data_IF_090317527278
#
_entry.id   IF_090317527278
#
_cell.length_a   1.000
_cell.length_b   1.000
_cell.length_c   1.000
_cell.angle_alpha   90.00
_cell.angle_beta   90.00
_cell.angle_gamma   90.00
#
_symmetry.space_group_name_H-M   'P 1'
#
loop_
_entity.id
_entity.type
_entity.pdbx_description
1 polymer ?
#
# COMPACT_ATOMS: atom_id res chain seq x y z
N UNK A 1 34.80 48.85 17.10
CA UNK A 1 34.09 47.60 16.82
C UNK A 1 33.65 46.74 16.88
N UNK A 2 34.02 46.50 17.93
CA UNK A 2 34.40 45.05 18.29
C UNK A 2 33.02 43.92 18.18
N UNK A 3 32.98 43.11 16.90
CA UNK A 3 32.10 42.44 16.60
C UNK A 3 32.10 41.28 17.60
N UNK A 4 30.68 41.34 18.02
CA UNK A 4 30.13 40.39 19.27
C UNK A 4 30.28 39.21 18.34
N UNK A 5 31.47 38.31 18.01
CA UNK A 5 31.13 36.56 17.56
C UNK A 5 30.05 36.22 18.19
N UNK A 6 28.73 36.16 17.50
CA UNK A 6 27.53 35.70 17.86
C UNK A 6 27.38 34.24 18.76
N UNK A 7 27.79 33.92 19.57
CA UNK A 7 27.56 32.06 20.49
C UNK A 7 26.18 31.45 19.78
N UNK A 8 25.12 32.07 19.33
CA UNK A 8 24.38 31.95 17.96
C UNK A 8 24.61 31.36 16.52
N UNK A 9 25.60 31.93 16.32
CA UNK A 9 26.01 31.07 14.96
C UNK A 9 27.08 29.68 15.21
N UNK A 10 27.74 29.60 16.13
CA UNK A 10 28.26 27.89 16.71
C UNK A 10 26.95 26.95 17.01
N UNK A 11 26.24 27.85 17.39
CA UNK A 11 25.08 26.55 17.89
C UNK A 11 24.12 26.32 16.58
N UNK A 12 23.97 27.40 16.10
CA UNK A 12 23.04 27.30 14.61
C UNK A 12 24.29 25.92 13.82
N UNK A 13 25.64 26.17 13.33
CA UNK A 13 26.16 25.17 12.87
C UNK A 13 26.08 23.67 13.11
N UNK A 14 26.00 23.72 14.69
CA UNK A 14 25.68 22.55 15.74
C UNK A 14 24.34 22.28 15.18
N UNK A 15 23.27 22.68 15.47
CA UNK A 15 22.08 22.24 14.80
C UNK A 15 22.09 21.37 13.36
N UNK A 16 22.49 22.47 12.47
CA UNK A 16 22.31 22.12 10.73
C UNK A 16 23.44 20.74 11.12
N UNK A 17 24.58 20.79 11.63
CA UNK A 17 25.30 19.09 11.32
C UNK A 17 24.01 18.19 12.39
N UNK A 18 23.44 18.22 13.10
CA UNK A 18 22.61 17.41 13.72
C UNK A 18 21.71 17.09 12.96
N UNK A 19 21.04 18.13 12.09
CA UNK A 19 19.92 18.20 11.56
C UNK A 19 20.49 16.80 9.75
N UNK A 20 21.73 16.86 9.62
CA UNK A 20 22.59 16.34 8.52
C UNK A 20 22.35 14.88 8.83
N UNK A 21 22.84 14.70 10.06
CA UNK A 21 23.21 13.34 10.57
C UNK A 21 21.46 12.77 11.23
N UNK A 22 20.45 13.09 11.30
CA UNK A 22 19.29 12.81 11.72
C UNK A 22 18.73 12.64 10.02
N UNK A 23 18.59 13.73 8.99
CA UNK A 23 18.78 13.43 7.23
C UNK A 23 19.10 12.06 6.94
N UNK A 24 20.50 12.00 6.87
CA UNK A 24 21.31 10.55 6.89
C UNK A 24 20.16 9.27 7.11
N UNK A 25 20.70 9.56 8.60
CA UNK A 25 19.97 7.93 8.96
C UNK A 25 18.90 7.26 8.93
N UNK A 26 17.42 8.52 8.71
CA UNK A 26 16.10 8.38 8.70
C UNK A 26 15.71 8.30 7.33
N UNK A 27 16.66 8.94 6.26
CA UNK A 27 16.73 8.13 4.61
C UNK A 27 16.91 7.46 4.37
N UNK A 28 18.25 6.64 4.89
CA UNK A 28 18.51 5.28 4.94
C UNK A 28 18.15 4.14 5.38
N UNK A 29 17.12 4.69 6.07
CA UNK A 29 16.38 3.59 7.18
C UNK A 29 15.12 3.34 6.31
N UNK A 30 14.42 4.28 5.78
CA UNK A 30 13.45 4.50 5.12
C UNK A 30 13.85 3.99 3.50
N UNK A 31 14.79 3.79 3.37
CA UNK A 31 14.99 3.40 1.63
C UNK A 31 15.08 2.09 2.10
N UNK A 32 15.66 1.67 2.76
CA UNK A 32 16.62 0.02 3.30
C UNK A 32 14.50 -0.73 3.35
N UNK A 33 13.79 0.02 3.86
CA UNK A 33 12.63 -0.14 4.07
C UNK A 33 11.70 -0.68 2.96
N UNK A 34 11.85 0.39 1.71
CA UNK A 34 11.20 0.50 1.05
C UNK A 34 11.75 -0.41 0.13
N UNK A 35 13.87 -0.75 -0.09
CA UNK A 35 14.16 -2.06 -0.96
C UNK A 35 13.77 -3.12 -0.51
N UNK A 36 13.63 -3.57 0.53
CA UNK A 36 12.94 -4.78 1.26
C UNK A 36 11.80 -5.14 0.35
N UNK A 37 10.74 -3.98 0.96
CA UNK A 37 9.04 -4.60 0.19
C UNK A 37 9.27 -4.62 -0.98
N UNK A 38 10.16 -3.83 -1.69
CA UNK A 38 10.03 -4.20 -3.12
C UNK A 38 10.74 -5.41 -3.48
N UNK A 39 11.75 -6.03 -2.97
CA UNK A 39 12.05 -7.28 -2.91
C UNK A 39 10.89 -8.45 -2.66
N UNK A 40 10.70 -8.77 -2.02
CA UNK A 40 9.32 -9.19 -0.79
C UNK A 40 8.05 -8.90 -2.51
N UNK A 41 8.02 -8.31 -2.87
CA UNK A 41 6.95 -8.17 -4.02
C UNK A 41 7.33 -8.52 -5.35
N UNK A 42 8.29 -8.01 -5.40
CA UNK A 42 9.00 -9.57 -6.67
C UNK A 42 9.46 -10.74 -6.65
N UNK A 43 9.53 -11.06 -5.54
CA UNK A 43 9.94 -12.55 -5.16
C UNK A 43 8.45 -13.16 -4.73
N UNK A 44 7.27 -12.27 -4.27
CA UNK A 44 5.97 -13.34 -4.75
C UNK A 44 5.28 -13.17 -6.08
N UNK A 45 5.48 -11.77 -6.24
CA UNK A 45 5.28 -11.90 -8.01
C UNK A 45 6.16 -13.37 -8.77
N UNK A 46 6.71 -13.29 -8.99
CA UNK A 46 7.65 -14.75 -9.78
C UNK A 46 7.15 -15.66 -9.12
N UNK A 47 6.78 -15.90 -7.51
CA UNK A 47 6.83 -17.55 -7.01
C UNK A 47 5.20 -17.43 -7.47
N UNK A 48 4.36 -16.07 -7.64
CA UNK A 48 2.37 -16.12 -8.16
C UNK A 48 2.72 -16.65 -9.70
N UNK A 49 3.42 -16.31 -10.82
CA UNK A 49 3.98 -16.68 -12.18
C UNK A 49 3.91 -18.05 -12.15
N UNK A 50 5.24 -18.77 -11.24
CA UNK A 50 5.41 -20.31 -10.92
C UNK A 50 4.30 -21.24 -10.61
N UNK A 51 3.52 -20.52 -9.64
CA UNK A 51 2.38 -21.38 -9.04
C UNK A 51 1.67 -21.71 -10.61
N UNK A 52 1.29 -20.18 -11.18
CA UNK A 52 0.15 -20.36 -12.22
C UNK A 52 0.46 -21.25 -13.41
N UNK A 53 1.85 -21.20 -14.05
CA UNK A 53 2.84 -22.08 -14.66
C UNK A 53 2.30 -23.72 -14.51
N UNK A 54 2.61 -24.01 -13.58
CA UNK A 54 1.97 -25.40 -12.60
C UNK A 54 0.80 -25.24 -12.53
N UNK A 55 -0.01 -24.66 -12.35
CA UNK A 55 -1.81 -24.62 -12.73
C UNK A 55 -1.72 -25.18 -13.97
N UNK A 56 -1.48 -24.36 -15.22
CA UNK A 56 -1.36 -24.91 -16.63
C UNK A 56 -1.04 -26.07 -16.99
N UNK A 57 0.00 -26.76 -16.26
CA UNK A 57 0.47 -27.52 -16.66
C UNK A 57 -0.69 -28.86 -16.39
N UNK A 58 -1.03 -28.93 -15.11
CA UNK A 58 -2.21 -30.15 -14.56
C UNK A 58 -3.29 -29.68 -15.39
N UNK A 59 -3.87 -28.14 -15.57
CA UNK A 59 -5.05 -28.41 -16.27
C UNK A 59 -4.51 -29.17 -18.20
N UNK A 60 -3.11 -29.35 -18.68
CA UNK A 60 -3.06 -29.64 -19.80
C UNK A 60 -3.13 -31.16 -19.73
N UNK A 61 -2.70 -31.45 -18.53
CA UNK A 61 -2.96 -33.29 -18.46
C UNK A 61 -4.26 -33.47 -18.36
N UNK A 62 -5.21 -32.49 -17.58
CA UNK A 62 -6.70 -32.84 -17.50
C UNK A 62 -7.31 -32.88 -18.89
N UNK A 63 -6.99 -31.95 -19.87
CA UNK A 63 -7.27 -32.50 -21.01
C UNK A 63 -6.32 -33.36 -21.95
N UNK A 64 -5.62 -34.17 -21.65
CA UNK A 64 -5.13 -34.91 -22.08
C UNK A 64 -5.79 -36.22 -21.92
N UNK A 65 -5.98 -36.44 -20.38
CA UNK A 65 -6.56 -37.23 -19.56
C UNK A 65 -8.36 -37.33 -20.35
N UNK A 66 -8.59 -35.89 -20.44
CA UNK A 66 -10.60 -36.09 -20.75
C UNK A 66 -10.62 -36.29 -22.54
N UNK A 67 -9.73 -36.46 -23.21
CA UNK A 67 -9.29 -36.27 -24.62
C UNK A 67 -9.00 -38.14 -25.05
N UNK A 68 -7.87 -38.78 -24.10
CA UNK A 68 -8.11 -39.66 -24.21
C UNK A 68 -9.23 -40.90 -23.74
N UNK A 69 -10.04 -40.72 -22.66
CA UNK A 69 -11.52 -40.85 -22.43
C UNK A 69 -12.94 -40.58 -23.46
N UNK A 70 -12.57 -39.58 -24.29
CA UNK A 70 -13.33 -39.39 -25.50
C UNK A 70 -12.96 -40.58 -26.27
N UNK A 71 -11.70 -40.47 -26.54
CA UNK A 71 -11.29 -41.24 -27.90
C UNK A 71 -11.44 -43.08 -27.61
N UNK A 72 -11.28 -42.94 -26.41
CA UNK A 72 -11.75 -44.95 -25.59
C UNK A 72 -13.28 -44.94 -25.94
N UNK A 73 -13.98 -44.00 -25.75
CA UNK A 73 -15.56 -43.95 -25.93
C UNK A 73 -15.93 -44.26 -27.14
N UNK A 74 -15.63 -43.42 -28.06
CA UNK A 74 -15.40 -43.43 -29.69
C UNK A 74 -14.70 -44.56 -30.16
N UNK A 75 -14.14 -45.01 -29.65
CA UNK A 75 -13.36 -46.86 -29.96
C UNK A 75 -14.66 -47.97 -29.80
N UNK A 76 -15.40 -47.55 -28.83
CA UNK A 76 -16.26 -48.56 -28.67
C UNK A 76 -17.23 -48.36 -30.32
N UNK A 77 -17.23 -48.18 -30.92
CA UNK A 77 -18.41 -47.70 -31.86
C UNK A 77 -18.36 -49.09 -32.71
N UNK A 78 -19.30 -49.67 -33.28
CA UNK A 78 -18.80 -50.93 -33.77
C UNK A 78 -20.61 -51.23 -35.11
N UNK A 79 -20.69 -51.90 -35.66
CA UNK A 79 -21.66 -51.67 -37.23
C UNK A 79 -22.70 -51.54 -36.47
N UNK A 80 -23.67 -51.81 -35.62
CA UNK A 80 -24.52 -52.54 -35.33
C UNK A 80 -24.95 -51.20 -33.16
N UNK A 81 -23.81 -50.97 -33.26
CA UNK A 81 -23.68 -50.04 -32.11
C UNK A 81 -23.09 -48.59 -31.81
N UNK A 82 -23.37 -47.88 -32.00
CA UNK A 82 -23.29 -46.32 -31.75
C UNK A 82 -23.24 -45.67 -30.08
N UNK A 83 -21.88 -45.15 -29.15
CA UNK A 83 -21.75 -45.34 -27.91
C UNK A 83 -21.88 -43.82 -27.39
N UNK A 84 -22.66 -43.34 -26.52
CA UNK A 84 -23.61 -42.08 -26.34
C UNK A 84 -21.86 -41.34 -24.83
N UNK A 85 -21.02 -40.49 -25.95
CA UNK A 85 -20.26 -40.21 -25.71
C UNK A 85 -20.23 -39.04 -24.99
N UNK A 86 -21.64 -37.99 -24.56
CA UNK A 86 -22.13 -36.93 -24.45
C UNK A 86 -21.27 -36.57 -22.90
N UNK A 87 -21.16 -37.42 -22.00
CA UNK A 87 -20.14 -37.05 -20.69
C UNK A 87 -18.92 -37.03 -21.04
N UNK A 88 -18.36 -37.15 -21.81
CA UNK A 88 -16.69 -37.57 -21.71
C UNK A 88 -16.35 -36.32 -23.00
N UNK A 89 -17.26 -35.57 -23.97
CA UNK A 89 -17.34 -34.49 -25.08
C UNK A 89 -17.24 -33.34 -23.75
N UNK A 90 -18.62 -33.28 -22.96
CA UNK A 90 -18.37 -32.33 -21.95
C UNK A 90 -17.05 -32.28 -20.58
N UNK A 91 -16.84 -33.25 -20.65
CA UNK A 91 -15.76 -33.11 -19.47
C UNK A 91 -14.34 -32.83 -20.56
N UNK A 92 -14.32 -32.86 -21.92
CA UNK A 92 -13.48 -32.04 -22.72
C UNK A 92 -13.41 -31.04 -22.68
N UNK A 93 -14.83 -30.70 -22.76
CA UNK A 93 -15.08 -28.74 -22.90
C UNK A 93 -14.64 -28.32 -22.14
N UNK A 94 -15.16 -28.80 -20.63
CA UNK A 94 -14.82 -28.11 -19.26
C UNK A 94 -13.41 -28.31 -19.26
N UNK A 95 -12.56 -28.99 -19.21
CA UNK A 95 -10.97 -29.28 -19.22
C UNK A 95 -10.29 -28.33 -20.07
N UNK A 96 -10.73 -28.07 -21.48
CA UNK A 96 -10.47 -26.89 -22.20
C UNK A 96 -11.00 -25.33 -21.85
N UNK A 97 -11.94 -25.38 -21.03
CA UNK A 97 -12.16 -23.80 -20.48
C UNK A 97 -11.43 -23.80 -19.47
N UNK A 98 -11.37 -24.43 -18.50
CA UNK A 98 -10.28 -24.59 -17.40
C UNK A 98 -9.07 -24.14 -17.54
N UNK A 99 -8.06 -24.85 -18.94
CA UNK A 99 -7.12 -24.71 -19.37
C UNK A 99 -7.10 -22.88 -19.96
N UNK A 100 -8.17 -22.73 -20.70
CA UNK A 100 -8.23 -21.02 -21.16
C UNK A 100 -8.11 -20.26 -19.91
N UNK A 101 -8.97 -20.58 -19.77
CA UNK A 101 -8.54 -19.35 -17.96
C UNK A 101 -7.48 -19.22 -17.21
N UNK A 102 -6.72 -20.46 -17.15
CA UNK A 102 -5.38 -20.18 -16.29
C UNK A 102 -4.42 -19.85 -17.45
N UNK A 103 -4.38 -20.02 -18.64
CA UNK A 103 -3.67 -19.24 -19.33
C UNK A 103 -3.89 -17.93 -19.59
N UNK A 104 -5.02 -17.16 -19.49
CA UNK A 104 -5.71 -15.82 -19.49
C UNK A 104 -4.86 -15.32 -18.15
N UNK A 105 -4.85 -16.38 -16.65
CA UNK A 105 -4.29 -15.66 -15.95
C UNK A 105 -2.75 -15.74 -16.09
N UNK A 106 -2.20 -16.20 -16.37
CA UNK A 106 -0.86 -16.64 -16.62
C UNK A 106 -0.41 -15.16 -17.39
N UNK A 107 -1.16 -15.11 -18.29
CA UNK A 107 -0.64 -13.51 -19.26
C UNK A 107 -0.81 -12.84 -18.65
N UNK A 108 -1.81 -12.28 -17.04
CA UNK A 108 -1.87 -10.96 -16.54
C UNK A 108 -1.03 -11.34 -15.45
N UNK A 109 -1.02 -12.29 -14.76
CA UNK A 109 0.54 -12.41 -13.90
C UNK A 109 1.93 -11.94 -14.59
N UNK A 110 2.37 -12.58 -15.94
CA UNK A 110 3.32 -11.88 -16.47
C UNK A 110 3.42 -10.27 -16.88
N UNK A 111 2.19 -10.24 -17.42
CA UNK A 111 2.24 -8.61 -17.57
C UNK A 111 2.33 -7.87 -16.27
N UNK A 112 1.70 -7.92 -15.28
CA UNK A 112 2.14 -7.11 -14.01
C UNK A 112 3.84 -7.35 -12.99
N UNK A 113 4.25 -8.69 -13.90
CA UNK A 113 5.76 -8.95 -13.18
C UNK A 113 6.76 -8.00 -14.09
N UNK A 114 6.18 -8.16 -15.26
CA UNK A 114 6.97 -7.01 -16.37
C UNK A 114 7.05 -5.69 -16.07
N UNK A 115 5.38 -5.08 -15.36
CA UNK A 115 5.54 -4.11 -15.30
C UNK A 115 6.32 -3.80 -14.01
N UNK A 116 5.95 -4.29 -12.78
CA UNK A 116 6.42 -3.98 -11.54
C UNK A 116 8.40 -3.87 -12.11
N UNK A 117 8.37 -4.94 -12.28
CA UNK A 117 9.95 -5.10 -12.88
C UNK A 117 10.68 -3.48 -13.44
N UNK A 118 9.96 -3.12 -14.64
CA UNK A 118 10.00 -1.93 -15.65
C UNK A 118 10.40 -1.09 -14.05
N UNK A 119 9.09 -0.42 -13.67
CA UNK A 119 8.81 0.19 -12.39
C UNK A 119 10.18 0.44 -11.53
N UNK A 120 10.72 -0.73 -10.77
CA UNK A 120 11.33 -0.99 -9.64
C UNK A 120 12.67 -0.48 -10.31
N UNK A 121 12.81 -0.89 -11.79
CA UNK A 121 14.40 -0.44 -12.16
C UNK A 121 14.49 1.32 -12.48
N UNK A 122 13.13 1.86 -13.03
CA UNK A 122 13.09 3.04 -13.12
C UNK A 122 13.37 3.91 -11.97
N UNK A 123 12.81 3.64 -10.36
CA UNK A 123 12.81 3.85 -8.95
C UNK A 123 14.06 3.92 -8.47
N UNK A 124 15.10 2.40 -8.88
CA UNK A 124 16.40 2.69 -8.72
C UNK A 124 17.49 3.07 -9.44
N UNK A 125 17.33 4.31 -9.81
CA UNK A 125 18.19 4.99 -10.66
C UNK A 125 17.83 6.56 -9.21
N UNK A 126 16.62 6.73 -9.28
CA UNK A 126 16.52 7.63 -8.11
C UNK A 126 16.54 7.34 -6.56
N UNK A 127 16.56 6.50 -6.51
CA UNK A 127 17.08 5.54 -4.85
C UNK A 127 18.49 5.93 -4.38
N UNK A 128 19.38 5.94 -6.13
CA UNK A 128 20.81 5.97 -6.06
C UNK A 128 21.16 7.28 -5.83
N UNK A 129 20.55 8.43 -6.68
CA UNK A 129 20.79 9.27 -5.90
C UNK A 129 20.69 10.21 -5.26
N UNK A 130 19.47 9.57 -4.28
CA UNK A 130 18.84 10.60 -2.50
C UNK A 130 19.96 9.15 -1.70
N UNK A 131 20.56 8.24 -1.95
CA UNK A 131 21.13 7.26 -1.43
C UNK A 131 22.81 8.05 -0.68
N UNK A 132 23.40 8.40 -2.22
CA UNK A 132 24.39 9.58 -2.71
C UNK A 132 23.93 10.88 -1.93
N UNK A 133 23.46 11.18 -1.65
CA UNK A 133 22.87 12.20 -1.38
C UNK A 133 23.07 12.01 -0.09
N UNK A 134 22.51 11.48 0.77
CA UNK A 134 22.13 10.82 2.10
C UNK A 134 23.72 10.92 2.80
N UNK A 135 24.41 10.04 1.74
CA UNK A 135 26.06 9.35 2.44
C UNK A 135 26.45 10.58 1.79
N UNK A 136 27.19 10.79 0.83
CA UNK A 136 28.51 11.07 0.40
C UNK A 136 28.37 12.46 0.26
N UNK A 137 27.39 13.41 0.21
CA UNK A 137 27.03 14.53 0.43
C UNK A 137 26.99 15.24 1.77
N UNK A 138 26.27 13.97 2.70
CA UNK A 138 25.87 14.22 4.09
C UNK A 138 27.37 14.10 4.57
N UNK A 139 28.42 13.09 4.84
CA UNK A 139 29.28 13.16 5.37
C UNK A 139 30.08 14.52 4.55
N UNK A 140 30.19 15.20 3.83
CA UNK A 140 31.03 16.08 2.89
C UNK A 140 30.47 16.91 3.90
N UNK A 141 29.32 17.47 4.06
CA UNK A 141 28.76 18.55 4.60
C UNK A 141 29.59 18.61 6.26
N UNK A 142 29.27 17.42 6.72
CA UNK A 142 29.51 17.72 8.36
C UNK A 142 31.15 17.50 8.43
N UNK A 143 31.99 17.37 7.87
CA UNK A 143 33.57 17.19 7.84
C UNK A 143 33.63 19.00 7.17
N UNK A 144 32.78 19.52 6.49
CA UNK A 144 32.70 21.14 6.34
C UNK A 144 31.89 21.50 7.43
N UNK A 145 31.04 21.52 8.45
CA UNK A 145 30.99 22.59 9.37
C UNK A 145 31.78 21.83 10.66
N UNK A 146 32.14 20.73 10.55
CA UNK A 146 33.06 20.47 12.02
C UNK A 146 34.71 21.13 11.85
N UNK A 147 34.91 21.53 10.85
CA UNK A 147 35.92 22.50 9.96
C UNK A 147 35.56 23.80 10.68
N UNK A 148 34.44 24.36 10.04
CA UNK A 148 34.19 25.47 10.43
C UNK A 148 33.76 26.24 12.00
N UNK A 149 33.06 25.06 12.30
CA UNK A 149 33.07 25.00 13.87
C UNK A 149 34.44 25.09 14.90
N UNK A 150 34.94 24.56 13.90
CA UNK A 150 36.46 24.87 14.96
C UNK A 150 37.30 25.56 14.72
N UNK A 151 37.43 26.06 13.83
CA UNK A 151 37.67 27.40 12.96
C UNK A 151 37.23 28.56 13.96
N UNK A 152 36.02 28.99 14.21
CA UNK A 152 35.53 29.71 15.06
C UNK A 152 35.97 30.01 16.21
N UNK A 153 36.02 28.79 16.89
CA UNK A 153 36.41 28.05 18.14
C UNK A 153 37.45 28.59 18.40
N UNK A 154 38.72 28.15 17.61
CA UNK A 154 39.80 28.94 17.44
C UNK A 154 40.23 30.09 17.30
N UNK A 155 39.59 31.13 16.42
CA UNK A 155 38.94 32.35 16.80
C UNK A 155 38.93 33.07 17.94
N UNK A 156 37.81 32.57 18.44
CA UNK A 156 37.55 32.90 19.70
C UNK A 156 38.60 32.71 21.26
N UNK A 157 39.28 31.66 21.17
CA UNK A 157 40.57 30.93 21.98
C UNK A 157 41.50 32.00 21.76
N UNK A 158 41.76 32.56 20.58
CA UNK A 158 43.09 33.83 20.62
C UNK A 158 42.67 35.16 21.35
N UNK A 159 43.59 35.28 22.24
CA UNK A 159 43.72 36.40 22.79
C UNK A 159 44.37 37.74 21.64
N UNK A 160 42.90 38.70 21.72
CA UNK A 160 43.28 39.88 21.07
C UNK A 160 44.48 39.89 21.66
N UNK A 161 45.21 40.47 20.58
CA UNK A 161 46.56 41.60 21.25
C UNK A 161 45.94 43.01 21.16
N UNK A 162 45.44 43.34 22.66
CA UNK A 162 45.55 44.72 23.61
C UNK A 162 46.43 45.46 23.22
N UNK A 163 46.91 46.07 22.00
CA UNK A 163 48.11 47.19 22.09
C UNK A 163 47.76 48.09 23.60
N UNK A 164 48.49 47.49 24.91
CA UNK A 164 48.28 47.97 26.11
C UNK A 164 50.14 48.08 26.19
N UNK A 165 50.72 49.28 26.12
CA UNK A 165 52.31 49.13 26.07
C UNK A 165 51.77 50.29 27.54
N UNK A 166 52.29 49.28 28.67
CA UNK A 166 52.26 49.34 30.12
C UNK A 166 52.98 48.40 30.35
N UNK A 167 54.08 48.44 31.16
CA UNK A 167 54.97 47.37 31.81
C UNK A 167 55.40 48.18 32.91
N UNK A 168 55.75 47.65 34.14
CA UNK A 168 55.16 46.45 35.16
C UNK A 168 55.31 47.14 36.60
N UNK A 169 54.38 46.69 38.07
CA UNK A 169 55.37 46.16 39.21
C UNK A 169 54.64 45.92 40.17
N UNK A 170 54.89 44.70 40.47
CA UNK A 170 54.62 44.23 42.28
C UNK A 170 53.56 42.68 42.26
N UNK A 171 54.20 41.76 42.54
CA UNK A 171 53.54 40.51 43.67
C UNK A 171 52.18 40.44 44.41
N UNK A 172 52.10 39.41 43.99
CA UNK A 172 51.98 38.06 45.01
C UNK A 172 50.80 37.23 44.91
N UNK A 173 51.27 35.82 45.22
CA UNK A 173 50.76 34.87 45.68
C UNK A 173 50.07 34.71 46.40
N UNK A 174 49.76 33.59 47.17
CA UNK A 174 48.72 32.20 46.57
C UNK A 174 47.18 31.92 47.17
N UNK A 175 47.16 30.61 46.54
CA UNK A 175 46.08 29.86 47.30
C UNK A 175 44.31 30.29 47.34
N UNK A 176 43.53 29.35 47.92
CA UNK A 176 42.88 27.51 47.11
C UNK A 176 41.41 27.21 47.05
N UNK A 177 41.39 26.71 45.89
CA UNK A 177 40.01 25.91 45.44
C UNK A 177 39.14 25.83 46.92
N UNK A 178 37.83 25.52 46.32
CA UNK A 178 37.07 24.67 46.71
C UNK A 178 35.40 24.31 45.77
N UNK A 179 35.64 23.21 46.00
CA UNK A 179 34.44 21.91 45.38
C UNK A 179 32.65 22.71 45.55
N UNK A 180 31.59 22.59 44.69
CA UNK A 180 30.49 21.58 45.03
C UNK A 180 29.54 22.00 43.79
N UNK A 181 28.91 20.84 43.18
CA UNK A 181 28.06 20.02 43.15
C UNK A 181 26.58 20.14 42.84
N UNK A 182 26.14 19.41 42.04
CA UNK A 182 24.53 19.49 41.53
C UNK A 182 23.80 20.38 40.60
N UNK A 183 23.38 19.59 39.35
CA UNK A 183 22.43 19.17 38.73
C UNK A 183 21.25 19.40 39.14
N UNK A 184 20.62 19.77 37.71
CA UNK A 184 19.02 19.57 37.50
C UNK A 184 19.31 19.36 35.94
N UNK A 185 18.75 17.86 36.03
CA UNK A 185 17.88 17.79 34.56
C UNK A 185 16.50 17.85 34.31
N UNK A 186 16.54 18.59 33.10
CA UNK A 186 14.81 19.30 32.96
C UNK A 186 15.08 19.52 31.26
N UNK A 187 14.22 17.76 30.81
CA UNK A 187 14.18 17.56 29.41
C UNK A 187 13.52 18.39 28.32
N UNK A 188 13.74 19.00 27.54
CA UNK A 188 12.99 19.67 26.57
C UNK A 188 12.63 18.67 25.66
N UNK A 189 11.35 18.20 25.43
CA UNK A 189 10.36 17.21 24.55
C UNK A 189 10.95 17.11 23.26
N UNK A 190 10.81 16.59 22.76
CA UNK A 190 10.44 16.53 21.36
C UNK A 190 9.95 17.63 20.63
N UNK A 191 11.06 17.39 19.87
CA UNK A 191 10.51 17.85 18.27
C UNK A 191 9.94 16.61 17.06
N UNK A 192 9.33 16.18 17.44
CA UNK A 192 8.75 15.40 16.69
C UNK A 192 7.39 15.43 16.00
N UNK A 193 7.60 15.24 14.74
CA UNK A 193 6.53 15.23 14.08
C UNK A 193 5.68 16.51 13.03
N UNK A 194 6.40 16.47 11.82
CA UNK A 194 5.17 16.91 10.59
C UNK A 194 4.06 15.56 10.67
N UNK A 195 2.77 15.68 11.95
CA UNK A 195 1.74 14.90 11.88
C UNK A 195 1.29 14.36 10.50
N UNK A 196 1.43 13.16 9.92
CA UNK A 196 0.90 12.35 9.08
C UNK A 196 -0.22 11.83 9.86
N UNK A 197 -1.18 12.60 9.46
CA UNK A 197 -2.55 11.93 10.15
C UNK A 197 -2.66 10.32 9.89
N UNK A 198 -2.99 9.61 11.34
CA UNK A 198 -3.01 8.16 10.87
C UNK A 198 -4.41 7.55 10.05
N UNK A 199 -4.20 6.89 9.34
CA UNK A 199 -5.11 6.04 8.68
C UNK A 199 -6.19 5.19 9.57
N UNK A 200 -7.13 5.54 9.94
CA UNK A 200 -7.51 4.20 10.82
C UNK A 200 -8.72 3.53 9.97
N UNK A 201 -9.04 2.28 9.83
CA UNK A 201 -9.72 1.56 9.71
C UNK A 201 -10.99 1.34 10.36
N UNK A 202 -12.05 1.67 9.53
CA UNK A 202 -13.34 1.89 10.26
C UNK A 202 -14.36 0.82 10.08
N UNK A 203 -13.53 -0.35 8.83
CA UNK A 203 -14.31 -1.52 8.67
C UNK A 203 -15.42 -1.24 7.71
N UNK A 204 -16.46 -2.07 7.71
CA UNK A 204 -17.65 -1.91 6.44
C UNK A 204 -18.81 -0.95 7.19
N UNK A 205 -19.01 0.09 6.72
CA UNK A 205 -19.76 1.10 7.38
C UNK A 205 -20.91 1.71 6.06
N UNK A 206 -22.41 1.67 6.23
CA UNK A 206 -23.16 2.15 5.69
C UNK A 206 -23.12 3.57 4.95
N UNK A 207 -22.61 4.03 3.82
CA UNK A 207 -22.92 5.60 3.65
C UNK A 207 -23.81 5.83 2.68
N UNK A 208 -24.37 6.94 2.95
CA UNK A 208 -25.05 7.52 1.98
C UNK A 208 -24.27 7.69 0.43
N UNK A 209 -25.21 7.28 -0.59
CA UNK A 209 -24.13 7.14 -1.75
C UNK A 209 -24.41 8.65 -2.26
N UNK A 210 -25.21 9.82 -2.15
CA UNK A 210 -24.86 11.06 -2.43
C UNK A 210 -23.83 11.74 -1.80
N UNK A 211 -23.53 11.33 -0.72
CA UNK A 211 -22.41 11.92 -0.18
C UNK A 211 -20.79 11.60 -0.80
N UNK A 212 -21.00 10.53 -1.95
CA UNK A 212 -19.78 10.13 -2.12
C UNK A 212 -20.03 11.09 -3.46
N UNK A 213 -18.35 11.34 -3.87
CA UNK A 213 -17.95 11.85 -5.24
C UNK A 213 -18.36 11.12 -6.46
N UNK A 214 -18.92 11.70 -7.45
CA UNK A 214 -19.44 11.18 -8.42
C UNK A 214 -18.29 10.54 -9.18
N UNK A 215 -17.62 9.77 -9.68
CA UNK A 215 -16.53 9.11 -10.51
C UNK A 215 -16.50 9.25 -11.66
N UNK A 216 -15.89 10.32 -12.14
CA UNK A 216 -15.88 10.94 -13.75
C UNK A 216 -15.23 10.55 -14.66
N UNK A 217 -14.89 9.35 -14.81
CA UNK A 217 -14.05 8.52 -15.78
C UNK A 217 -15.28 7.10 -16.41
N UNK A 218 -16.23 7.42 -16.13
CA UNK A 218 -17.12 6.34 -15.84
C UNK A 218 -18.48 6.82 -17.08
N UNK A 219 -17.88 6.34 -18.33
CA UNK A 219 -19.11 7.41 -18.85
C UNK A 219 -20.00 6.15 -20.46
N UNK A 220 -19.65 4.90 -20.23
CA UNK A 220 -20.02 4.56 -21.55
C UNK A 220 -20.05 2.40 -20.93
N UNK A 221 -20.89 1.98 -21.42
CA UNK A 221 -21.14 -0.17 -21.48
C UNK A 221 -19.54 -0.34 -21.74
N UNK A 222 -18.57 0.18 -22.47
CA UNK A 222 -17.43 -0.41 -22.80
C UNK A 222 -16.75 -0.18 -21.79
N UNK A 223 -16.42 0.46 -20.44
CA UNK A 223 -15.81 0.15 -19.11
C UNK A 223 -16.23 -1.02 -18.03
N UNK A 224 -17.38 -1.58 -18.63
CA UNK A 224 -17.66 -2.80 -17.73
C UNK A 224 -17.34 -4.32 -18.14
N UNK A 225 -15.94 -3.84 -18.58
CA UNK A 225 -15.09 -5.24 -18.48
C UNK A 225 -14.82 -6.04 -18.00
N UNK A 226 -15.30 -5.95 -16.54
CA UNK A 226 -15.22 -6.95 -16.05
C UNK A 226 -16.13 -7.72 -15.27
N UNK A 227 -17.51 -7.14 -15.23
CA UNK A 227 -18.32 -7.51 -14.83
C UNK A 227 -19.89 -6.58 -15.41
N UNK A 228 -20.45 -7.32 -16.59
CA UNK A 228 -21.49 -6.70 -17.81
C UNK A 228 -22.13 -5.59 -16.88
N UNK A 229 -22.63 -4.51 -17.40
CA UNK A 229 -23.64 -3.50 -16.16
C UNK A 229 -25.10 -4.18 -15.98
N UNK A 230 -25.43 -4.82 -17.09
CA UNK A 230 -27.05 -5.65 -16.44
C UNK A 230 -27.13 -6.56 -14.66
N UNK A 231 -25.51 -7.40 -15.13
CA UNK A 231 -25.63 -8.44 -14.08
C UNK A 231 -24.75 -7.55 -12.67
N UNK A 232 -24.17 -6.21 -12.72
CA UNK A 232 -23.89 -5.37 -11.45
C UNK A 232 -25.50 -5.17 -11.14
N UNK A 233 -26.23 -4.45 -11.70
CA UNK A 233 -27.74 -3.84 -11.87
C UNK A 233 -28.39 -5.41 -10.98
N UNK A 234 -27.73 -6.18 -11.44
CA UNK A 234 -28.67 -7.34 -10.59
C UNK A 234 -28.49 -7.69 -9.55
N UNK A 235 -26.74 -7.66 -9.15
CA UNK A 235 -26.26 -7.46 -8.07
C UNK A 235 -26.56 -6.72 -6.96
N UNK A 236 -26.71 -5.28 -7.00
CA UNK A 236 -27.20 -4.10 -6.48
C UNK A 236 -28.69 -4.21 -6.55
N UNK A 237 -29.54 -4.68 -6.97
CA UNK A 237 -30.65 -4.83 -6.43
C UNK A 237 -30.65 -6.31 -5.46
N UNK A 238 -30.21 -7.19 -5.56
CA UNK A 238 -29.85 -8.07 -4.47
C UNK A 238 -29.47 -8.10 -3.27
N UNK A 239 -28.26 -6.79 -3.73
CA UNK A 239 -28.08 -6.07 -2.53
C UNK A 239 -28.77 -5.74 -1.55
N UNK A 240 -29.51 -4.77 -2.02
CA UNK A 240 -30.67 -3.70 -1.41
C UNK A 240 -31.78 -4.76 -0.63
N UNK A 241 -32.49 -6.25 -1.32
CA UNK A 241 -33.36 -7.00 -0.49
C UNK A 241 -32.14 -8.09 0.56
N UNK A 242 -31.15 -7.95 0.32
CA UNK A 242 -29.97 -8.79 1.51
C UNK A 242 -29.99 -7.57 2.88
N UNK A 243 -30.19 -6.36 3.08
CA UNK A 243 -29.44 -5.47 3.61
C UNK A 243 -30.08 -5.54 5.29
N UNK A 244 -31.63 -5.38 4.97
CA UNK A 244 -32.44 -6.32 5.97
C UNK A 244 -32.25 -7.16 7.19
N UNK A 245 -31.57 -8.16 5.98
CA UNK A 245 -30.96 -8.98 7.10
C UNK A 245 -30.11 -9.47 7.38
N UNK A 246 -29.04 -8.49 6.76
CA UNK A 246 -28.21 -7.84 7.28
C UNK A 246 -28.31 -6.65 8.47
N UNK A 247 -28.70 -6.52 8.51
CA UNK A 247 -28.85 -5.10 9.42
C UNK A 247 -30.01 -5.90 10.55
N UNK A 248 -30.52 -6.83 10.54
CA UNK A 248 -31.60 -7.69 11.36
C UNK A 248 -30.01 -8.97 12.48
N UNK A 249 -29.01 -8.77 11.92
CA UNK A 249 -27.69 -9.74 12.63
C UNK A 249 -28.01 -11.28 11.71
N UNK A 250 -29.09 -11.28 11.30
CA UNK A 250 -29.23 -12.79 10.99
C UNK A 250 -28.33 -13.32 9.63
N UNK A 251 -28.33 -11.92 8.92
CA UNK A 251 -27.34 -12.70 7.05
C UNK A 251 -25.80 -11.66 7.31
N UNK A 252 -25.17 -11.54 8.82
CA UNK A 252 -24.18 -11.14 8.84
C UNK A 252 -22.70 -11.92 8.73
N UNK A 253 -23.63 -13.38 8.06
CA UNK A 253 -22.41 -14.16 7.87
C UNK A 253 -22.42 -15.22 6.61
N UNK A 254 -21.05 -15.11 5.92
CA UNK A 254 -21.36 -16.08 4.52
C UNK A 254 -21.70 -17.41 4.82
N UNK A 255 -21.74 -18.12 6.08
CA UNK A 255 -22.28 -19.50 5.74
C UNK A 255 -24.27 -19.53 5.76
N UNK A 256 -24.64 -17.70 6.06
CA UNK A 256 -25.87 -17.83 6.07
C UNK A 256 -26.41 -17.63 4.75
N UNK A 257 -25.60 -17.04 3.82
CA UNK A 257 -25.75 -16.75 1.93
C UNK A 257 -25.70 -18.11 1.30
N UNK A 258 -24.27 -19.04 1.77
CA UNK A 258 -24.13 -19.92 1.09
C UNK A 258 -25.14 -20.93 1.64
N UNK A 259 -26.29 -21.41 2.63
CA UNK A 259 -27.12 -21.79 2.75
C UNK A 259 -28.37 -21.63 2.35
N UNK A 260 -28.62 -20.14 1.79
CA UNK A 260 -29.49 -19.89 1.23
C UNK A 260 -29.35 -19.61 -0.39
N UNK A 261 -28.37 -20.11 -0.78
CA UNK A 261 -28.50 -19.88 -2.30
C UNK A 261 -28.57 -21.45 -2.59
N UNK A 262 -27.98 -22.37 -1.49
CA UNK A 262 -28.38 -23.93 -1.48
C UNK A 262 -29.87 -24.24 -1.36
N UNK A 263 -30.63 -23.72 -0.95
CA UNK A 263 -32.19 -24.02 -0.89
C UNK A 263 -33.04 -23.23 -1.69
N UNK A 264 -32.19 -22.19 -2.53
CA UNK A 264 -33.16 -21.82 -3.71
C UNK A 264 -32.18 -21.93 -5.06
N UNK A 265 -31.64 -22.99 -5.06
CA UNK A 265 -31.19 -23.97 -6.05
C UNK A 265 -29.73 -22.94 -6.92
N UNK A 266 -29.80 -21.82 -7.01
CA UNK A 266 -28.90 -21.05 -6.98
C UNK A 266 -26.97 -21.20 -7.12
N UNK A 267 -26.56 -20.77 -8.01
CA UNK A 267 -25.22 -21.17 -8.73
C UNK A 267 -24.75 -20.09 -8.18
N UNK A 268 -23.16 -20.19 -7.38
CA UNK A 268 -22.45 -19.39 -7.08
C UNK A 268 -22.33 -17.87 -7.72
N UNK A 269 -22.38 -17.96 -9.22
CA UNK A 269 -22.28 -16.76 -9.89
C UNK A 269 -23.38 -15.72 -9.88
N UNK A 270 -24.95 -16.72 -9.59
CA UNK A 270 -25.73 -15.41 -10.01
C UNK A 270 -26.56 -15.66 -8.22
N UNK A 271 -25.86 -16.32 -6.97
CA UNK A 271 -25.78 -16.62 -5.98
C UNK A 271 -25.95 -15.34 -4.65
N UNK A 272 -26.83 -14.52 -3.88
CA UNK A 272 -26.65 -13.97 -2.83
C UNK A 272 -25.31 -14.22 -2.13
N UNK A 273 -24.98 -15.30 -1.80
CA UNK A 273 -23.11 -15.44 -1.47
C UNK A 273 -21.80 -14.57 -2.05
N UNK A 274 -22.44 -14.67 -3.39
CA UNK A 274 -21.17 -13.55 -4.15
C UNK A 274 -21.52 -12.33 -3.82
N UNK A 275 -22.73 -11.68 -4.19
CA UNK A 275 -22.97 -10.76 -3.82
C UNK A 275 -22.23 -10.29 -2.66
N UNK A 276 -22.70 -10.96 -1.45
CA UNK A 276 -22.27 -10.67 0.23
C UNK A 276 -20.83 -10.52 -0.15
N UNK A 277 -20.04 -11.39 -0.58
CA UNK A 277 -18.58 -11.17 -0.41
C UNK A 277 -17.50 -9.89 -1.93
N UNK A 278 -18.44 -9.66 -2.34
CA UNK A 278 -18.45 -8.62 -3.29
C UNK A 278 -18.54 -7.06 -2.10
N UNK A 279 -19.61 -6.88 -1.50
CA UNK A 279 -19.73 -5.55 -0.31
C UNK A 279 -18.98 -6.04 0.78
N UNK A 280 -19.03 -7.24 1.27
CA UNK A 280 -18.46 -7.36 2.81
C UNK A 280 -17.62 -8.11 2.57
N UNK A 281 -16.92 -8.69 1.95
CA UNK A 281 -15.43 -9.26 1.55
C UNK A 281 -14.28 -8.44 1.07
N UNK A 282 -13.39 -9.35 0.63
CA UNK A 282 -11.98 -8.96 0.64
C UNK A 282 -12.37 -7.76 -1.36
N UNK A 283 -13.48 -8.13 -2.14
CA UNK A 283 -13.93 -6.96 -3.04
C UNK A 283 -14.78 -6.35 -2.53
N UNK A 284 -14.84 -5.88 -1.07
CA UNK A 284 -15.47 -4.59 -0.80
C UNK A 284 -15.38 -3.13 -1.52
N UNK A 285 -16.50 -2.40 -1.49
CA UNK A 285 -16.26 -1.09 -1.72
C UNK A 285 -15.29 -0.09 -0.68
N UNK A 286 -14.01 0.24 -1.03
CA UNK A 286 -13.10 0.98 -0.14
C UNK A 286 -12.86 2.40 -0.37
N UNK A 287 -13.45 3.79 0.62
CA UNK A 287 -13.42 4.46 0.62
C UNK A 287 -12.37 5.11 1.68
N UNK A 288 -11.90 6.19 1.40
CA UNK A 288 -11.03 7.09 1.78
C UNK A 288 -11.37 8.83 2.40
N UNK A 289 -11.76 8.71 3.77
CA UNK A 289 -12.57 10.11 4.51
C UNK A 289 -11.90 10.81 4.91
N UNK A 290 -11.19 12.16 4.31
CA UNK A 290 -10.44 13.10 5.01
C UNK A 290 -10.99 14.82 5.54
N UNK A 291 -11.71 14.74 6.18
CA UNK A 291 -12.59 15.65 6.31
C UNK A 291 -13.81 15.39 6.29
N UNK A 292 -14.34 16.43 5.69
CA UNK A 292 -15.60 15.98 4.78
C UNK A 292 -15.45 15.42 3.18
N UNK A 293 -14.53 15.42 2.62
CA UNK A 293 -14.18 14.70 1.76
C UNK A 293 -14.28 13.25 1.73
N UNK A 294 -14.80 12.29 1.04
CA UNK A 294 -14.50 10.94 0.46
C UNK A 294 -13.46 10.67 -0.76
N UNK A 295 -12.89 9.88 -0.85
CA UNK A 295 -12.04 9.65 -2.28
C UNK A 295 -12.16 7.97 -2.23
N UNK A 296 -12.26 8.02 -3.64
CA UNK A 296 -13.27 6.21 -4.24
C UNK A 296 -11.97 5.52 -4.09
N UNK A 297 -11.28 4.64 -3.71
CA UNK A 297 -10.15 3.90 -3.98
C UNK A 297 -10.32 3.02 -4.75
N UNK A 298 -11.29 1.89 -4.41
CA UNK A 298 -12.14 1.16 -5.80
C UNK A 298 -13.63 1.04 -5.80
N UNK A 299 -13.66 0.18 -6.45
CA UNK A 299 -15.59 0.16 -6.04
C UNK A 299 -16.33 1.40 -7.44
N UNK A 300 -15.72 2.08 -8.22
CA UNK A 300 -15.98 3.19 -8.89
C UNK A 300 -17.51 3.18 -9.73
N UNK A 301 -17.57 1.83 -10.51
CA UNK A 301 -18.46 1.39 -11.39
C UNK A 301 -19.64 0.85 -10.15
N UNK A 302 -19.18 0.37 -9.16
CA UNK A 302 -20.40 0.17 -8.35
C UNK A 302 -21.38 1.07 -7.64
N UNK A 303 -20.35 2.23 -6.92
CA UNK A 303 -20.90 3.65 -6.98
C UNK A 303 -21.42 4.91 -7.66
N UNK A 304 -21.03 4.59 -9.11
CA UNK A 304 -21.66 5.25 -10.11
C UNK A 304 -23.09 4.75 -10.47
N UNK A 305 -23.07 3.51 -10.89
CA UNK A 305 -24.45 2.55 -10.98
C UNK A 305 -25.42 2.98 -9.88
N UNK A 306 -25.01 3.01 -8.75
CA UNK A 306 -25.67 3.03 -7.53
C UNK A 306 -26.22 4.80 -7.42
N UNK A 307 -25.27 5.23 -7.90
CA UNK A 307 -26.34 6.92 -8.04
C UNK A 307 -27.09 6.90 -9.35
N UNK A 308 -27.02 6.52 -10.11
CA UNK A 308 -27.54 5.93 -11.72
C UNK A 308 -29.05 5.60 -11.17
N UNK A 309 -29.13 4.61 -10.29
CA UNK A 309 -30.40 3.42 -9.78
C UNK A 309 -30.83 4.22 -8.77
N UNK A 310 -30.53 5.53 -8.16
CA UNK A 310 -30.80 5.91 -7.17
C UNK A 310 -31.04 5.31 -6.16
N UNK A 311 -29.78 4.73 -5.10
CA UNK A 311 -29.78 3.90 -4.12
C UNK A 311 -29.15 4.57 -3.20
N UNK A 312 -29.74 4.65 -2.15
CA UNK A 312 -29.77 5.78 -0.91
C UNK A 312 -28.43 5.49 -0.22
N UNK A 313 -27.94 4.13 0.11
CA UNK A 313 -27.16 3.33 0.98
C UNK A 313 -26.30 2.12 0.31
N UNK A 314 -24.96 2.48 0.97
CA UNK A 314 -24.14 1.47 -0.06
C UNK A 314 -23.19 0.93 1.04
N UNK A 315 -22.94 -0.48 1.89
CA UNK A 315 -22.31 -0.73 2.35
C UNK A 315 -20.46 -0.31 1.82
N UNK A 316 -19.67 0.43 2.69
CA UNK A 316 -17.90 0.51 1.98
C UNK A 316 -17.09 0.15 3.70
N UNK A 317 -16.06 -0.22 2.59
CA UNK A 317 -15.53 -0.74 3.67
C UNK A 317 -14.46 1.31 3.82
N UNK A 318 -14.58 1.94 4.97
CA UNK A 318 -14.06 3.35 5.39
C UNK A 318 -12.66 3.55 6.03
N UNK A 319 -12.09 3.83 5.36
CA UNK A 319 -10.59 4.32 6.02
C UNK A 319 -10.53 5.61 6.29
N UNK A 320 -10.47 6.45 7.50
CA UNK A 320 -10.78 7.71 8.02
C UNK A 320 -9.54 8.39 8.38
N UNK A 321 -9.26 8.97 7.89
CA UNK A 321 -7.83 9.83 8.64
C UNK A 321 -8.36 10.73 10.05
N UNK A 322 -7.88 10.52 11.28
CA UNK A 322 -7.73 10.96 12.00
C UNK A 322 -7.26 12.59 12.08
N UNK A 323 -8.70 12.97 12.52
CA UNK A 323 -8.43 14.84 13.25
C UNK A 323 -7.78 14.91 14.02
N UNK A 324 -6.70 15.29 14.30
CA UNK A 324 -5.85 15.91 15.61
C UNK A 324 -6.95 16.96 16.28
N UNK A 325 -7.47 16.37 17.22
CA UNK A 325 -8.14 17.32 18.35
C UNK A 325 -7.70 18.71 18.43
#
# INVERSE_FOLDING_TARGET
MNESINVRTIQTLGNLKNAFIGFSVETQESLIAIENELRRTMDWLKGEVDVRHRHIMRCRDEVDFASRALRECEAQEDDDYVPDCRAEIYELQEARRSLRHAEDELKIARLWFSKIQKAIQQFGTHVRRLKDLATDRTESAKAFLDRATSDLERYLGIPTPTTETSVPLIDAFPTRATTTTASTQTGIANLSGKTSGQWVERGVVEIDVANLPMPEDISKDLDFQKVPMDEMKAGLKMLQEMLPIIESGVGASKEYWAKRDNELGLDYPNGYLRIYEAFYGHDAIRVEKSGNNYDIVNGRHRIWLAKQMGIGKLPVSLVELESKP
#
